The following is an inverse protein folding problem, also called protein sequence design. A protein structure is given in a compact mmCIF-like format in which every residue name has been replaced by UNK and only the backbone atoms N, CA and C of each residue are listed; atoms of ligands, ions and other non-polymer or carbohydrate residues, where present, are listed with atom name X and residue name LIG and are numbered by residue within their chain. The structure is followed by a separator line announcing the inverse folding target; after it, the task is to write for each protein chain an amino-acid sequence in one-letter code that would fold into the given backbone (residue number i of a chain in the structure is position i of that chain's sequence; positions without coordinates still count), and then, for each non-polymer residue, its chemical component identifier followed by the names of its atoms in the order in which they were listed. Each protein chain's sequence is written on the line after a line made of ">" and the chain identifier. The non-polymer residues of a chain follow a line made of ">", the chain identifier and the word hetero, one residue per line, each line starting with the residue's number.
data_IF_676592082796
#
_entry.id   IF_676592082796
#
_cell.length_a   1.000
_cell.length_b   1.000
_cell.length_c   1.000
_cell.angle_alpha   90.00
_cell.angle_beta   90.00
_cell.angle_gamma   90.00
#
_symmetry.space_group_name_H-M   'P 1'
#
loop_
_entity.id
_entity.type
_entity.pdbx_description
1 polymer ?
#
# COMPACT_ATOMS: atom_id res chain seq x y z
N UNK A 1 -23.25 -7.94 -0.46
CA UNK A 1 -24.41 -7.43 -0.99
C UNK A 1 -24.55 -5.76 -1.44
N UNK A 2 -24.06 -5.34 0.05
CA UNK A 2 -24.25 -3.59 -0.21
C UNK A 2 -22.99 -2.93 -0.85
N UNK A 3 -21.67 -3.61 -1.22
CA UNK A 3 -20.24 -3.51 -1.73
C UNK A 3 -20.70 -3.83 -3.45
N UNK A 4 -21.17 -4.87 -3.47
CA UNK A 4 -21.42 -5.67 -4.69
C UNK A 4 -22.02 -4.59 -5.56
N UNK A 5 -23.78 -4.13 -5.18
CA UNK A 5 -23.79 -2.84 -5.84
C UNK A 5 -23.34 -1.51 -5.84
N UNK A 6 -22.70 -1.10 -5.06
CA UNK A 6 -21.73 -0.22 -5.23
C UNK A 6 -20.60 -0.39 -6.36
N UNK A 7 -20.18 -1.64 -6.28
CA UNK A 7 -19.28 -1.98 -7.68
C UNK A 7 -20.04 -2.02 -8.90
N UNK A 8 -21.30 -1.87 -9.05
CA UNK A 8 -21.67 -1.96 -10.52
C UNK A 8 -22.28 -0.26 -10.71
N UNK A 9 -21.62 0.54 -10.34
CA UNK A 9 -22.15 1.70 -10.34
C UNK A 9 -20.80 2.34 -11.67
N UNK A 10 -21.01 2.58 -12.77
CA UNK A 10 -19.42 2.61 -13.14
C UNK A 10 -18.73 3.96 -12.84
N UNK A 11 -19.07 5.00 -12.13
CA UNK A 11 -18.54 5.89 -11.54
C UNK A 11 -17.69 5.54 -10.50
N UNK A 12 -17.73 4.59 -9.95
CA UNK A 12 -17.23 4.09 -8.47
C UNK A 12 -16.03 3.01 -9.21
N UNK A 13 -16.58 1.58 -9.88
CA UNK A 13 -16.15 0.69 -10.20
C UNK A 13 -14.60 0.78 -10.72
N UNK A 14 -14.55 2.34 -11.09
CA UNK A 14 -12.99 2.48 -12.20
C UNK A 14 -11.76 2.32 -10.70
N UNK A 15 -12.35 2.74 -9.35
CA UNK A 15 -11.45 2.61 -8.43
C UNK A 15 -11.68 1.16 -7.87
N UNK A 16 -12.77 0.82 -7.42
CA UNK A 16 -13.46 -0.42 -6.56
C UNK A 16 -12.35 -1.51 -7.09
N UNK A 17 -12.60 -1.77 -8.41
CA UNK A 17 -12.07 -3.06 -9.24
C UNK A 17 -11.15 -3.19 -9.14
N UNK A 18 -9.95 -2.11 -8.65
CA UNK A 18 -8.67 -2.26 -8.23
C UNK A 18 -8.13 -2.46 -6.81
N UNK A 19 -9.02 -1.76 -6.12
CA UNK A 19 -8.93 -1.64 -4.19
C UNK A 19 -9.72 -3.04 -3.66
N UNK A 20 -10.48 -3.36 -4.05
CA UNK A 20 -11.31 -4.19 -3.38
C UNK A 20 -10.89 -5.66 -3.21
N UNK A 21 -10.26 -5.84 -4.73
CA UNK A 21 -9.61 -7.51 -4.24
C UNK A 21 -8.38 -7.53 -3.09
N UNK A 22 -7.81 -6.20 -3.03
CA UNK A 22 -6.80 -5.88 -1.92
C UNK A 22 -7.39 -6.73 -0.49
N UNK A 23 -8.30 -5.58 -0.40
CA UNK A 23 -9.15 -5.95 1.02
C UNK A 23 -9.78 -6.90 1.28
N UNK A 24 -10.33 -8.15 0.40
CA UNK A 24 -11.01 -9.00 0.51
C UNK A 24 -10.20 -10.30 0.89
N UNK A 25 -8.84 -9.93 0.56
CA UNK A 25 -7.44 -10.63 1.13
C UNK A 25 -7.42 -10.64 2.26
N UNK A 26 -7.80 -9.64 2.97
CA UNK A 26 -7.96 -9.61 4.32
C UNK A 26 -8.99 -10.09 5.20
N UNK A 27 -10.07 -10.20 4.62
CA UNK A 27 -11.26 -10.51 5.05
C UNK A 27 -11.28 -11.42 6.16
N UNK A 28 -10.68 -12.31 5.86
CA UNK A 28 -10.30 -13.43 7.22
C UNK A 28 -10.18 -12.61 8.07
N UNK A 29 -9.57 -11.75 8.80
CA UNK A 29 -9.48 -11.24 9.84
C UNK A 29 -10.54 -10.32 10.33
N UNK A 30 -11.22 -10.63 11.31
CA UNK A 30 -11.56 -9.62 11.72
C UNK A 30 -11.80 -8.37 12.52
N UNK A 31 -12.12 -7.71 13.00
CA UNK A 31 -11.65 -5.79 13.43
C UNK A 31 -11.08 -6.23 14.19
N UNK A 32 -11.10 -7.24 15.43
CA UNK A 32 -9.57 -7.30 16.48
C UNK A 32 -8.73 -8.55 16.10
N UNK A 33 -8.45 -8.55 14.73
CA UNK A 33 -6.97 -9.10 13.94
C UNK A 33 -7.51 -10.85 13.99
N UNK A 34 -8.57 -11.32 14.84
CA UNK A 34 -8.89 -12.60 14.83
C UNK A 34 -9.19 -13.64 13.82
N UNK A 35 -8.56 -14.57 13.22
CA UNK A 35 -9.43 -15.21 11.98
C UNK A 35 -10.60 -16.03 12.49
N UNK A 36 -11.30 -16.03 10.75
CA UNK A 36 -12.29 -16.06 10.66
C UNK A 36 -12.66 -16.48 8.65
N UNK A 37 -13.39 -17.94 8.94
CA UNK A 37 -13.55 -18.88 7.82
C UNK A 37 -15.42 -17.58 7.21
N UNK A 38 -15.94 -17.81 7.92
CA UNK A 38 -17.49 -17.53 8.09
C UNK A 38 -17.38 -15.80 8.16
N UNK A 39 -18.70 -14.62 7.51
CA UNK A 39 -18.80 -13.81 8.18
C UNK A 39 -20.90 -13.87 8.08
N UNK A 40 -20.87 -13.91 9.23
CA UNK A 40 -22.41 -14.49 9.58
C UNK A 40 -22.83 -16.17 8.85
N UNK A 41 -23.63 -16.36 8.05
CA UNK A 41 -23.69 -17.63 7.45
C UNK A 41 -22.98 -17.70 5.77
N UNK A 42 -22.75 -16.79 5.25
CA UNK A 42 -21.77 -16.50 4.05
C UNK A 42 -20.32 -17.10 4.26
N UNK A 43 -19.62 -18.10 3.41
CA UNK A 43 -18.50 -18.24 3.68
C UNK A 43 -17.60 -16.89 3.53
N UNK A 44 -16.71 -16.61 4.10
CA UNK A 44 -15.66 -15.94 3.08
C UNK A 44 -14.44 -16.40 2.21
N UNK A 45 -15.17 -15.44 0.70
CA UNK A 45 -13.78 -16.01 -0.37
C UNK A 45 -12.91 -15.13 -0.38
N UNK A 46 -11.60 -15.43 -0.26
CA UNK A 46 -10.59 -14.21 0.20
C UNK A 46 -9.59 -13.95 -0.94
N UNK A 47 -10.00 -15.27 -2.64
CA UNK A 47 -9.65 -14.31 -3.51
C UNK A 47 -9.67 -12.93 -4.59
N UNK A 48 -8.41 -13.16 -4.98
CA UNK A 48 -8.76 -11.64 -5.46
C UNK A 48 -7.71 -11.82 -7.00
N UNK A 49 -7.40 -10.44 -7.98
CA UNK A 49 -6.56 -10.53 -8.83
C UNK A 49 -5.76 -8.71 -8.56
N UNK A 50 -4.63 -8.84 -8.72
CA UNK A 50 -3.91 -7.89 -8.76
C UNK A 50 -4.25 -6.87 -10.24
N UNK A 51 -4.15 -5.85 -10.14
CA UNK A 51 -3.88 -5.23 -11.89
C UNK A 51 -3.25 -5.42 -12.86
N UNK A 52 -2.33 -6.33 -12.72
CA UNK A 52 -1.23 -6.92 -13.51
C UNK A 52 -1.53 -8.62 -13.92
N UNK A 53 -2.80 -8.94 -13.39
CA UNK A 53 -3.21 -10.46 -13.77
C UNK A 53 -3.12 -10.95 -12.52
N UNK A 54 -1.68 -11.09 -11.85
CA UNK A 54 -1.72 -12.20 -10.90
C UNK A 54 -2.25 -12.34 -9.55
N UNK A 55 -2.58 -13.49 -9.44
CA UNK A 55 -4.08 -13.85 -8.53
C UNK A 55 -3.42 -14.44 -7.25
N UNK A 56 -3.94 -14.30 -6.32
CA UNK A 56 -3.79 -14.63 -5.34
C UNK A 56 -5.33 -15.01 -4.53
N UNK A 57 -4.99 -16.07 -3.20
CA UNK A 57 -6.09 -16.48 -2.11
C UNK A 57 -5.52 -16.10 -0.91
N UNK A 58 -6.23 -15.04 -0.36
CA UNK A 58 -5.83 -14.58 1.41
C UNK A 58 -5.09 -13.96 1.62
N UNK A 59 -4.64 -14.05 2.57
CA UNK A 59 -3.21 -12.42 3.23
C UNK A 59 -1.95 -13.50 2.88
N UNK A 60 -1.64 -14.81 3.04
CA UNK A 60 -0.30 -15.31 2.42
C UNK A 60 -0.08 -14.95 1.40
N UNK A 61 -0.92 -15.23 0.27
CA UNK A 61 -0.34 -15.46 -1.13
C UNK A 61 -0.02 -13.69 -1.19
N UNK A 62 -1.28 -13.26 -1.23
CA UNK A 62 -1.02 -11.71 -1.18
C UNK A 62 0.15 -11.18 -0.55
N UNK A 63 0.72 -11.29 0.66
CA UNK A 63 2.26 -11.28 1.34
C UNK A 63 3.19 -11.53 0.53
N UNK A 64 3.14 -12.70 -0.34
CA UNK A 64 3.91 -13.34 -0.77
C UNK A 64 4.32 -12.29 -2.65
N UNK A 65 3.16 -11.72 -2.92
CA UNK A 65 3.51 -10.99 -4.11
C UNK A 65 3.59 -9.91 -4.12
N UNK A 66 3.32 -9.32 -2.64
CA UNK A 66 3.97 -7.72 -2.37
C UNK A 66 5.45 -7.27 -1.84
N UNK A 67 5.88 -9.09 -1.03
CA UNK A 67 7.73 -9.48 -0.91
C UNK A 67 8.15 -9.50 -2.37
N UNK A 68 7.66 -10.25 -3.28
CA UNK A 68 8.75 -9.90 -4.46
C UNK A 68 8.51 -8.45 -5.35
N UNK A 69 8.01 -8.15 -4.91
CA UNK A 69 7.65 -6.62 -5.36
C UNK A 69 8.29 -5.11 -4.02
N UNK A 70 8.64 -5.39 -3.75
CA UNK A 70 9.67 -4.75 -2.26
C UNK A 70 9.84 -3.39 -2.79
N UNK A 71 10.53 -3.08 -3.61
CA UNK A 71 11.06 -1.78 -3.78
C UNK A 71 9.34 -0.71 -4.49
N UNK A 72 8.76 -1.32 -5.21
CA UNK A 72 6.86 -0.69 -5.09
C UNK A 72 6.66 -0.33 -4.11
N UNK A 73 6.83 -1.43 -3.21
CA UNK A 73 5.80 -1.47 -1.73
C UNK A 73 6.54 -0.04 -1.10
N UNK A 74 7.98 -0.69 -0.89
CA UNK A 74 8.96 0.30 0.24
C UNK A 74 8.52 2.28 -0.90
N UNK A 75 8.63 2.07 -2.26
CA UNK A 75 8.34 3.03 -3.07
C UNK A 75 7.04 4.36 -2.30
N UNK A 76 6.16 3.32 -2.12
CA UNK A 76 4.65 3.81 -2.29
C UNK A 76 4.80 4.16 -0.48
N UNK A 77 5.18 3.29 0.54
CA UNK A 77 5.73 3.73 1.89
C UNK A 77 6.58 4.97 2.04
N UNK A 78 7.56 5.00 1.47
CA UNK A 78 8.36 6.37 1.92
C UNK A 78 7.57 7.50 1.34
N UNK A 79 6.69 7.57 0.25
CA UNK A 79 6.26 8.13 -0.36
C UNK A 79 5.39 8.69 0.36
N UNK A 80 4.46 7.95 0.96
CA UNK A 80 3.19 7.79 2.15
C UNK A 80 4.08 8.73 3.80
N UNK A 81 5.32 8.59 3.67
CA UNK A 81 6.20 8.56 5.57
C UNK A 81 6.67 10.19 4.89
N UNK A 82 7.19 10.55 3.83
CA UNK A 82 7.02 11.50 3.41
C UNK A 82 5.75 12.62 3.48
N UNK A 83 4.72 11.76 2.96
CA UNK A 83 3.46 13.49 3.23
C UNK A 83 2.95 12.96 4.43
N UNK A 84 3.27 12.50 5.19
CA UNK A 84 3.09 12.79 6.56
C UNK A 84 3.85 14.06 7.18
N UNK A 85 5.37 13.17 7.23
CA UNK A 85 6.47 14.24 8.04
C UNK A 85 6.40 15.96 6.92
N UNK A 86 6.11 15.75 5.99
CA UNK A 86 6.21 17.26 5.14
C UNK A 86 4.88 17.86 5.39
N UNK A 87 3.66 16.99 6.09
CA UNK A 87 2.26 17.97 6.52
C UNK A 87 1.50 18.25 4.99
N UNK A 88 2.47 17.77 4.02
CA UNK A 88 1.41 18.23 2.68
C UNK A 88 2.12 16.90 1.58
N UNK A 89 1.02 16.88 0.23
CA UNK A 89 1.06 15.91 -0.63
C UNK A 89 2.82 16.05 -1.25
N UNK A 90 3.28 14.90 -2.09
CA UNK A 90 4.05 14.53 -2.62
C UNK A 90 3.95 15.12 -3.98
N UNK A 91 4.83 16.28 -4.57
CA UNK A 91 4.95 16.95 -5.40
C UNK A 91 6.01 16.53 -6.91
N UNK A 92 5.97 16.62 -7.88
CA UNK A 92 6.98 15.50 -8.73
C UNK A 92 8.64 16.00 -8.49
N UNK A 93 8.50 17.22 -7.65
CA UNK A 93 10.18 17.70 -7.33
C UNK A 93 10.42 17.07 -6.50
N UNK A 94 9.65 16.17 -5.60
CA UNK A 94 9.84 15.57 -4.54
C UNK A 94 10.34 13.90 -4.76
N UNK A 95 10.56 13.62 -5.85
CA UNK A 95 10.20 12.20 -6.42
C UNK A 95 11.75 11.71 -6.34
N UNK A 96 12.87 12.57 -6.82
CA UNK A 96 14.49 12.59 -6.84
C UNK A 96 14.41 12.16 -5.36
N UNK A 97 14.22 12.98 -4.11
CA UNK A 97 14.61 12.50 -2.92
C UNK A 97 13.49 10.62 -2.01
N UNK A 98 12.47 10.67 -2.44
CA UNK A 98 11.86 9.49 -3.03
C UNK A 98 12.53 8.54 -3.07
N UNK A 99 13.02 8.42 -4.32
CA UNK A 99 14.07 7.19 -4.81
C UNK A 99 15.28 7.43 -4.55
N UNK A 100 16.03 8.27 -3.50
CA UNK A 100 17.18 8.25 -3.20
C UNK A 100 17.44 7.59 -1.90
N UNK A 101 16.18 7.77 -0.95
CA UNK A 101 15.94 6.57 0.19
C UNK A 101 15.78 5.59 -0.21
N UNK A 102 14.79 5.19 -1.40
CA UNK A 102 14.91 3.89 -1.49
C UNK A 102 16.18 2.82 -2.09
N UNK A 103 16.54 3.57 -3.01
CA UNK A 103 17.85 3.25 -3.39
C UNK A 103 18.82 3.07 -1.92
N UNK A 104 19.01 3.65 -1.39
CA UNK A 104 19.79 3.71 -0.51
C UNK A 104 19.48 3.06 0.76
N UNK A 105 18.39 3.00 0.94
CA UNK A 105 18.00 1.56 2.11
C UNK A 105 18.11 0.10 1.31
N UNK A 106 18.42 0.41 0.11
CA UNK A 106 18.17 -1.39 -0.23
C UNK A 106 19.33 -2.40 0.08
N UNK A 107 20.39 -1.48 0.30
CA UNK A 107 21.69 -3.08 0.56
C UNK A 107 21.31 -3.23 2.05
N UNK A 108 20.44 -2.97 3.20
CA UNK A 108 20.06 -2.86 4.99
C UNK A 108 18.55 -3.59 4.10
N UNK A 109 17.98 -3.87 3.06
CA UNK A 109 17.18 -5.22 3.42
C UNK A 109 15.49 -3.82 3.63
N UNK A 110 15.58 -2.44 3.29
CA UNK A 110 14.97 -1.54 3.11
C UNK A 110 14.32 -1.09 5.15
N UNK A 111 15.12 -1.16 5.72
CA UNK A 111 14.87 -1.27 7.64
C UNK A 111 14.47 -0.11 7.54
N UNK A 112 13.11 0.16 8.43
CA UNK A 112 12.58 0.90 8.80
C UNK A 112 13.24 2.54 9.16
N UNK A 113 14.52 2.04 10.20
CA UNK A 113 15.29 2.59 10.19
C UNK A 113 16.33 3.72 9.67
N UNK A 114 16.58 3.08 8.28
CA UNK A 114 17.25 3.44 6.88
C UNK A 114 16.27 4.63 6.26
N UNK A 115 14.91 4.01 6.04
CA UNK A 115 14.02 4.93 5.44
C UNK A 115 13.93 6.07 6.34
N UNK A 116 13.26 6.10 7.54
CA UNK A 116 12.75 7.03 8.29
C UNK A 116 14.17 8.47 8.03
N UNK A 117 15.58 7.66 8.66
CA UNK A 117 16.58 8.56 8.44
C UNK A 117 16.89 9.05 7.25
N UNK A 118 16.59 8.39 5.98
CA UNK A 118 16.66 9.43 4.95
C UNK A 118 15.49 9.96 4.44
N UNK A 119 14.62 9.84 5.05
CA UNK A 119 13.95 11.18 4.58
C UNK A 119 14.39 12.53 6.18
N UNK A 120 14.43 12.14 7.14
CA UNK A 120 15.00 13.27 8.01
C UNK A 120 16.05 14.14 7.25
N UNK A 121 17.10 13.24 6.96
CA UNK A 121 18.08 13.63 5.98
C UNK A 121 17.99 14.72 4.43
N UNK A 122 17.10 14.11 4.12
CA UNK A 122 16.37 14.58 2.69
C UNK A 122 16.25 15.99 2.81
N UNK A 123 16.42 16.78 1.38
CA UNK A 123 16.14 18.06 0.95
C UNK A 123 14.42 18.57 1.27
N UNK A 124 13.82 18.18 1.01
CA UNK A 124 12.51 18.53 1.49
C UNK A 124 12.02 18.30 3.10
N UNK A 125 12.94 17.62 3.73
CA UNK A 125 12.46 17.81 5.23
C UNK A 125 13.32 19.15 5.73
N UNK A 126 14.62 19.03 5.30
CA UNK A 126 15.77 20.36 5.85
C UNK A 126 15.11 21.57 5.40
N UNK A 127 14.95 21.49 4.46
CA UNK A 127 14.65 22.90 3.57
C UNK A 127 13.45 23.19 3.22
N UNK A 128 13.16 24.44 3.94
CA UNK A 128 11.23 25.15 3.70
C UNK A 128 11.92 25.75 2.29
N UNK A 129 11.24 25.90 1.31
CA UNK A 129 10.80 27.03 0.40
C UNK A 129 10.55 28.91 1.10
N UNK A 130 11.02 29.32 0.75
CA UNK A 130 10.45 30.56 1.10
C UNK A 130 9.23 30.99 0.16
N UNK A 131 7.98 31.52 1.00
CA UNK A 131 6.90 32.17 0.23
C UNK A 131 7.31 33.40 -0.57
#
# INVERSE_FOLDING_TARGET
>A
EMMEQHRQNPACNGCHSRMDPLGFALENFDAIGRWRTVSGTAKIDPSGVMPDGAKFSGPVELRSILAGRAEEVVTATTRKMMTYALGRGIEYYDMPSVRAIVREAAPGDYKWSSIIMGIIKSAPFQMRRAA
#
